data_IF_657515410478
#
_entry.id   IF_657515410478
#
_cell.length_a   1.000
_cell.length_b   1.000
_cell.length_c   1.000
_cell.angle_alpha   90.00
_cell.angle_beta   90.00
_cell.angle_gamma   90.00
#
_symmetry.space_group_name_H-M   'P 1'
#
loop_
_entity.id
_entity.type
_entity.pdbx_description
1 polymer ?
#
# COMPACT_ATOMS: atom_id res chain seq x y z
N UNK A 1 -36.13 -25.91 1.56
CA UNK A 1 -34.88 -25.86 1.43
C UNK A 1 -34.17 -24.41 1.45
N UNK A 2 -33.59 -24.26 2.69
CA UNK A 2 -33.24 -23.22 3.42
C UNK A 2 -31.96 -22.62 2.47
N UNK A 3 -32.43 -21.02 2.19
CA UNK A 3 -31.17 -20.69 1.32
C UNK A 3 -30.19 -19.85 2.47
N UNK A 4 -28.73 -20.70 2.20
CA UNK A 4 -27.90 -20.15 2.75
C UNK A 4 -27.91 -18.13 1.89
N UNK A 5 -27.85 -17.62 2.63
CA UNK A 5 -27.46 -15.94 2.42
C UNK A 5 -25.61 -15.69 2.75
N UNK A 6 -25.15 -15.96 1.44
CA UNK A 6 -23.55 -15.64 1.35
C UNK A 6 -23.40 -13.94 2.19
N UNK A 7 -22.93 -14.12 3.43
CA UNK A 7 -22.06 -13.03 3.85
C UNK A 7 -21.79 -11.67 3.26
N UNK A 8 -22.49 -10.67 2.63
CA UNK A 8 -22.01 -9.83 1.99
C UNK A 8 -20.75 -9.17 2.93
N UNK A 9 -19.57 -8.74 2.26
CA UNK A 9 -18.35 -8.65 2.63
C UNK A 9 -18.84 -6.76 2.93
N UNK A 10 -18.75 -6.60 4.38
CA UNK A 10 -18.95 -5.28 4.54
C UNK A 10 -18.00 -4.34 4.54
N UNK A 11 -18.13 -3.37 3.22
CA UNK A 11 -16.80 -2.48 2.76
C UNK A 11 -16.42 -2.03 3.85
N UNK A 12 -15.38 -1.53 4.01
CA UNK A 12 -14.37 -0.39 4.86
C UNK A 12 -15.52 0.38 5.79
N UNK A 13 -15.88 0.05 7.02
CA UNK A 13 -16.44 0.38 7.38
C UNK A 13 -15.78 2.14 8.71
N UNK A 14 -15.88 3.42 7.74
CA UNK A 14 -15.56 4.31 8.00
C UNK A 14 -16.67 4.25 9.34
N UNK A 15 -16.02 4.68 10.06
CA UNK A 15 -17.00 4.79 11.90
C UNK A 15 -16.61 6.60 11.45
N UNK A 16 -18.14 7.15 11.95
CA UNK A 16 -18.00 8.75 11.62
C UNK A 16 -18.03 8.78 13.58
N UNK A 17 -17.60 9.74 13.74
CA UNK A 17 -17.75 10.60 15.01
C UNK A 17 -18.36 11.94 14.28
N UNK A 18 -20.06 12.23 15.38
CA UNK A 18 -20.64 13.08 14.90
C UNK A 18 -21.31 13.89 16.26
N UNK A 19 -21.45 15.30 16.05
CA UNK A 19 -21.33 16.04 17.46
C UNK A 19 -22.88 16.37 16.80
N UNK A 20 -23.60 16.54 18.00
CA UNK A 20 -24.88 16.76 17.36
C UNK A 20 -25.63 16.88 19.05
N UNK A 21 -26.88 17.95 18.79
CA UNK A 21 -27.43 18.51 19.84
C UNK A 21 -26.15 19.71 20.50
N UNK A 22 -26.55 20.61 22.01
CA UNK A 22 -25.41 21.11 22.48
C UNK A 22 -24.77 20.07 23.10
N UNK A 23 -24.90 18.70 23.59
CA UNK A 23 -24.06 17.93 24.18
C UNK A 23 -24.00 16.34 23.76
N UNK A 24 -24.09 15.96 22.33
CA UNK A 24 -24.07 14.98 22.16
C UNK A 24 -23.00 14.35 21.62
N UNK A 25 -22.62 13.17 21.66
CA UNK A 25 -21.21 13.09 21.04
C UNK A 25 -21.78 11.31 20.15
N UNK A 26 -21.54 10.78 18.87
CA UNK A 26 -22.59 10.04 18.25
C UNK A 26 -21.26 9.10 17.73
N UNK A 27 -20.69 7.73 17.62
CA UNK A 27 -20.01 7.06 17.30
C UNK A 27 -21.05 6.17 16.64
N UNK A 28 -20.80 6.23 15.02
CA UNK A 28 -21.80 5.86 13.77
C UNK A 28 -20.66 5.12 13.41
N UNK A 29 -21.23 3.46 13.44
CA UNK A 29 -20.86 2.46 12.38
C UNK A 29 -19.24 1.93 13.32
N UNK A 30 -19.52 2.46 14.44
CA UNK A 30 -17.86 1.88 15.62
C UNK A 30 -18.30 0.56 16.00
N UNK A 31 -17.57 -0.59 15.90
CA UNK A 31 -17.36 -1.98 16.54
C UNK A 31 -17.16 -1.28 18.57
N UNK A 32 -18.53 -2.19 18.68
CA UNK A 32 -18.00 -2.37 20.21
C UNK A 32 -17.26 -2.13 21.12
N UNK A 33 -15.84 -2.82 20.60
CA UNK A 33 -14.50 -2.96 21.21
C UNK A 33 -14.10 -1.48 21.66
N UNK A 34 -14.33 -0.47 20.84
CA UNK A 34 -14.10 1.20 20.89
C UNK A 34 -14.86 1.72 21.55
N UNK A 35 -16.24 1.03 22.25
CA UNK A 35 -16.98 1.52 23.03
C UNK A 35 -16.09 1.95 23.99
N UNK A 36 -15.70 1.75 25.43
CA UNK A 36 -15.02 1.47 26.75
C UNK A 36 -14.00 2.59 26.80
N UNK A 37 -12.70 1.88 25.71
CA UNK A 37 -11.58 2.91 25.17
C UNK A 37 -12.06 4.82 25.08
N UNK A 38 -13.22 5.02 24.20
CA UNK A 38 -13.91 5.90 23.99
C UNK A 38 -14.38 6.47 25.35
N UNK A 39 -15.60 5.75 26.12
CA UNK A 39 -16.16 6.10 27.40
C UNK A 39 -14.92 6.88 28.40
N UNK A 40 -13.91 5.92 28.52
CA UNK A 40 -12.74 6.35 29.48
C UNK A 40 -11.78 7.82 29.20
N UNK A 41 -12.02 7.62 28.24
CA UNK A 41 -10.86 9.26 26.92
C UNK A 41 -12.48 10.22 27.28
N UNK A 42 -13.21 10.19 27.36
CA UNK A 42 -14.22 11.09 27.51
C UNK A 42 -14.63 11.79 28.72
N UNK A 43 -14.67 10.71 29.87
CA UNK A 43 -14.85 10.78 30.99
C UNK A 43 -13.10 11.60 31.92
N UNK A 44 -12.21 11.08 31.36
CA UNK A 44 -10.82 11.80 31.46
C UNK A 44 -10.53 12.98 30.87
N UNK A 45 -11.16 13.41 29.55
CA UNK A 45 -11.22 14.77 29.37
C UNK A 45 -11.70 16.01 29.64
N UNK A 46 -13.06 15.34 30.28
CA UNK A 46 -14.11 16.23 30.76
C UNK A 46 -13.91 16.25 32.17
N UNK A 47 -13.54 17.14 33.03
CA UNK A 47 -13.40 17.46 34.68
C UNK A 47 -14.55 17.61 35.17
N UNK A 48 -15.13 16.02 35.49
CA UNK A 48 -16.56 15.93 35.99
C UNK A 48 -17.55 15.79 35.37
N UNK A 49 -17.46 15.34 33.89
CA UNK A 49 -18.54 15.03 33.32
C UNK A 49 -19.47 13.92 33.57
N UNK A 50 -20.50 13.52 34.15
CA UNK A 50 -20.91 12.41 34.23
C UNK A 50 -22.01 12.44 33.10
N UNK A 51 -21.42 11.04 32.03
CA UNK A 51 -21.75 10.38 31.10
C UNK A 51 -23.22 9.54 30.88
N UNK A 52 -23.74 10.14 29.99
CA UNK A 52 -24.65 8.66 29.85
C UNK A 52 -24.76 8.46 28.69
N UNK A 53 -25.11 6.87 28.29
CA UNK A 53 -24.64 6.19 27.04
C UNK A 53 -26.11 6.34 26.49
N UNK A 54 -26.29 5.65 25.69
CA UNK A 54 -27.50 4.83 24.75
C UNK A 54 -27.04 4.10 23.49
N UNK A 55 -27.39 2.77 23.50
CA UNK A 55 -27.25 1.88 22.29
C UNK A 55 -28.06 2.64 21.19
N UNK A 56 -28.06 3.20 20.78
CA UNK A 56 -28.98 3.53 19.41
C UNK A 56 -29.07 2.33 18.29
N UNK A 57 -27.95 1.65 18.17
CA UNK A 57 -28.11 -0.28 17.88
C UNK A 57 -26.80 -0.82 17.86
N UNK A 58 -26.85 -2.26 17.64
CA UNK A 58 -25.55 -3.08 17.88
C UNK A 58 -24.25 -2.15 17.30
N UNK A 59 -24.19 -0.94 16.32
CA UNK A 59 -23.24 -0.35 16.18
C UNK A 59 -23.07 0.66 16.04
N UNK A 60 -23.51 1.58 16.97
CA UNK A 60 -24.15 3.30 16.94
C UNK A 60 -23.92 3.57 18.34
N UNK A 61 -22.93 4.17 19.19
CA UNK A 61 -23.11 4.46 20.56
C UNK A 61 -23.44 6.12 20.51
N UNK A 62 -24.08 6.29 21.29
CA UNK A 62 -24.55 7.69 21.64
C UNK A 62 -23.98 8.09 23.36
N UNK A 63 -22.92 9.19 23.28
CA UNK A 63 -22.72 9.52 24.74
C UNK A 63 -23.25 11.01 24.72
N UNK A 64 -23.78 10.90 25.83
CA UNK A 64 -24.30 12.54 26.27
C UNK A 64 -23.50 13.03 27.36
N UNK A 65 -22.97 14.34 26.92
CA UNK A 65 -22.11 14.88 27.75
C UNK A 65 -22.75 15.68 28.98
N UNK A 66 -22.35 15.93 30.73
CA UNK A 66 -22.24 16.79 30.99
C UNK A 66 -22.61 18.30 30.33
N UNK A 67 -23.24 19.36 31.12
CA UNK A 67 -23.15 20.87 30.50
C UNK A 67 -23.55 20.46 28.70
N UNK A 68 -22.87 22.04 27.79
CA UNK A 68 -22.87 22.04 26.72
C UNK A 68 -22.22 22.27 26.13
N UNK A 69 -21.18 21.38 25.59
CA UNK A 69 -19.50 21.68 25.41
C UNK A 69 -19.70 22.26 24.06
N UNK A 70 -20.54 21.50 22.79
CA UNK A 70 -20.64 22.07 21.78
C UNK A 70 -21.63 23.65 21.66
N UNK A 71 -21.89 24.45 22.46
CA UNK A 71 -22.74 25.68 22.55
C UNK A 71 -21.46 26.52 22.36
N UNK A 72 -20.32 26.30 22.98
CA UNK A 72 -19.55 27.59 23.00
C UNK A 72 -19.86 28.75 23.00
N UNK A 73 -20.50 28.06 24.59
CA UNK A 73 -21.01 29.65 25.30
C UNK A 73 -20.08 30.77 25.82
N UNK A 74 -18.70 30.16 26.15
CA UNK A 74 -17.75 30.45 26.84
C UNK A 74 -16.31 30.09 26.16
N UNK A 75 -15.31 30.88 26.33
CA UNK A 75 -13.78 30.52 25.49
C UNK A 75 -13.50 28.72 26.53
N UNK A 76 -13.73 28.94 27.74
CA UNK A 76 -13.48 27.74 28.11
C UNK A 76 -13.94 25.80 27.31
N UNK A 77 -15.95 26.44 27.15
CA UNK A 77 -16.42 25.44 27.08
C UNK A 77 -15.55 25.16 25.56
N UNK A 78 -15.82 25.75 24.86
CA UNK A 78 -14.73 25.31 23.49
C UNK A 78 -13.40 25.31 23.51
N UNK A 79 -12.60 25.33 24.65
CA UNK A 79 -11.25 24.44 24.84
C UNK A 79 -11.67 23.34 25.56
N UNK A 80 -12.66 23.02 26.48
CA UNK A 80 -13.22 21.90 26.89
C UNK A 80 -13.53 20.70 26.09
N UNK A 81 -14.04 21.30 24.47
CA UNK A 81 -15.11 20.69 23.41
C UNK A 81 -13.85 19.72 22.90
N UNK A 82 -12.53 20.73 22.83
CA UNK A 82 -11.28 20.26 21.89
C UNK A 82 -10.67 19.73 22.79
N UNK A 83 -10.61 19.64 24.07
CA UNK A 83 -10.01 18.05 24.57
C UNK A 83 -10.68 17.17 24.64
N UNK A 84 -11.43 16.97 24.63
CA UNK A 84 -12.74 15.53 24.49
C UNK A 84 -12.82 15.35 23.20
N UNK A 85 -12.76 16.27 22.02
CA UNK A 85 -12.25 15.32 20.49
C UNK A 85 -11.10 15.35 20.21
N UNK A 86 -9.99 15.77 21.12
CA UNK A 86 -8.81 14.82 21.06
C UNK A 86 -8.71 13.96 21.88
N UNK A 87 -9.30 13.94 22.78
CA UNK A 87 -9.07 12.63 23.58
C UNK A 87 -9.81 11.21 23.05
N UNK A 88 -10.87 11.48 22.22
CA UNK A 88 -11.22 10.51 20.79
C UNK A 88 -10.35 10.41 19.66
N UNK A 89 -9.68 11.37 19.64
CA UNK A 89 -8.97 10.86 18.48
C UNK A 89 -7.50 10.33 19.21
N UNK A 90 -7.33 10.43 20.15
CA UNK A 90 -6.54 9.09 20.94
C UNK A 90 -6.61 8.01 21.16
N UNK A 91 -8.07 7.77 21.54
CA UNK A 91 -8.56 6.17 21.49
C UNK A 91 -8.20 5.44 20.23
N UNK A 92 -7.96 6.11 19.22
CA UNK A 92 -8.01 5.50 18.08
C UNK A 92 -7.04 4.32 18.60
N UNK A 93 -6.81 3.15 18.05
CA UNK A 93 -6.22 2.22 18.73
C UNK A 93 -4.31 2.76 17.98
N UNK A 94 -3.45 3.35 18.40
CA UNK A 94 -1.97 3.69 18.31
C UNK A 94 -1.29 2.56 17.43
N UNK A 95 -1.70 3.13 16.44
CA UNK A 95 -1.41 2.00 15.35
C UNK A 95 0.48 1.49 15.25
N UNK A 96 1.36 1.09 15.89
CA UNK A 96 2.38 0.97 15.73
C UNK A 96 2.89 0.22 14.50
N UNK A 97 3.75 1.05 13.85
CA UNK A 97 4.44 0.82 12.48
C UNK A 97 5.90 0.20 12.60
N UNK A 98 6.00 -1.10 11.66
CA UNK A 98 7.37 -1.66 11.33
C UNK A 98 7.64 -1.41 10.27
N UNK A 99 9.40 -0.95 10.11
CA UNK A 99 9.27 -1.14 9.10
C UNK A 99 10.28 -2.02 8.60
N UNK A 100 10.68 -2.44 7.23
CA UNK A 100 11.91 -3.35 6.75
C UNK A 100 12.09 -2.82 4.89
N UNK A 101 12.95 -3.20 4.77
CA UNK A 101 13.84 -2.91 3.86
C UNK A 101 13.92 -4.07 2.63
N UNK A 102 13.94 -3.77 1.19
CA UNK A 102 14.34 -5.09 0.57
C UNK A 102 15.04 -4.20 -0.39
N UNK A 103 16.48 -3.94 -0.82
CA UNK A 103 17.71 -3.46 -1.78
C UNK A 103 18.07 -4.46 -2.92
N UNK A 104 18.07 -3.84 -4.01
CA UNK A 104 18.65 -4.90 -5.27
C UNK A 104 19.90 -4.18 -5.30
N UNK A 105 20.59 -5.31 -5.11
CA UNK A 105 21.96 -4.72 -4.46
C UNK A 105 22.92 -5.64 -5.51
N UNK A 106 24.60 -5.05 -5.87
CA UNK A 106 24.95 -5.49 -7.43
C UNK A 106 24.36 -5.44 -8.23
N UNK A 107 24.87 -6.87 -8.92
CA UNK A 107 24.18 -7.27 -9.89
C UNK A 107 23.18 -8.68 -10.09
N UNK A 108 23.06 -8.95 -8.70
CA UNK A 108 23.18 -10.09 -8.28
C UNK A 108 22.33 -10.28 -6.91
N UNK A 109 22.17 -9.04 -5.91
CA UNK A 109 22.06 -10.05 -4.47
C UNK A 109 20.69 -9.07 -4.52
N UNK A 110 19.63 -9.91 -3.61
CA UNK A 110 18.80 -9.12 -2.42
C UNK A 110 19.24 -9.14 -1.39
N UNK A 111 19.26 -7.65 -0.88
CA UNK A 111 19.27 -7.73 0.58
C UNK A 111 18.07 -7.22 1.48
N UNK A 112 17.92 -7.57 2.68
CA UNK A 112 16.53 -7.38 3.21
C UNK A 112 17.18 -7.14 4.75
N UNK A 113 16.93 -5.93 5.18
CA UNK A 113 17.64 -5.08 6.42
C UNK A 113 16.05 -5.23 7.40
N UNK A 114 16.20 -5.56 8.44
CA UNK A 114 14.60 -5.46 9.50
C UNK A 114 14.38 -6.65 9.31
N UNK A 115 13.92 -7.71 8.17
CA UNK A 115 12.58 -7.76 7.66
C UNK A 115 12.20 -8.91 8.12
N UNK A 116 10.79 -9.03 9.49
CA UNK A 116 10.86 -9.90 9.72
C UNK A 116 10.89 -11.57 9.01
N UNK A 117 10.79 -12.99 9.38
CA UNK A 117 11.28 -14.33 8.46
C UNK A 117 10.23 -14.55 7.90
N UNK A 118 9.06 -13.85 8.36
CA UNK A 118 7.64 -13.74 7.02
C UNK A 118 7.62 -13.64 5.86
N UNK A 119 8.74 -12.36 5.67
CA UNK A 119 8.96 -11.45 4.88
C UNK A 119 10.10 -12.20 3.95
N UNK A 120 11.22 -12.78 4.62
CA UNK A 120 12.24 -13.50 4.15
C UNK A 120 11.70 -14.25 3.45
N UNK A 121 10.62 -15.57 4.41
CA UNK A 121 10.77 -16.74 3.10
C UNK A 121 9.83 -16.14 2.20
N UNK A 122 8.82 -15.17 2.63
CA UNK A 122 8.14 -14.86 1.15
C UNK A 122 8.86 -14.48 0.04
N UNK A 123 10.61 -13.83 0.31
CA UNK A 123 11.26 -13.23 -0.73
C UNK A 123 12.06 -14.53 -1.21
N UNK A 124 11.85 -15.65 -0.07
CA UNK A 124 12.81 -17.14 -0.48
C UNK A 124 12.23 -17.74 -1.54
N UNK A 125 11.18 -17.94 -1.78
CA UNK A 125 9.85 -18.76 -2.05
C UNK A 125 9.93 -17.96 -3.49
N UNK A 126 9.61 -16.56 -3.66
CA UNK A 126 9.69 -15.91 -4.90
C UNK A 126 10.69 -16.53 -5.65
N UNK A 127 11.80 -16.19 -5.07
CA UNK A 127 13.09 -16.46 -5.90
C UNK A 127 13.10 -18.05 -6.27
N UNK A 128 12.99 -19.20 -5.34
CA UNK A 128 12.73 -20.16 -5.96
C UNK A 128 11.88 -20.41 -6.69
N UNK A 129 10.98 -20.00 -7.03
CA UNK A 129 9.67 -20.13 -8.15
C UNK A 129 10.13 -19.66 -9.80
N UNK A 130 11.51 -19.07 -9.55
CA UNK A 130 11.76 -18.58 -10.90
C UNK A 130 13.24 -18.54 -11.74
N UNK A 131 14.09 -18.48 -9.75
CA UNK A 131 15.33 -18.05 -10.21
C UNK A 131 16.09 -19.30 -9.51
N UNK A 132 17.18 -19.40 -9.62
CA UNK A 132 18.50 -20.09 -8.98
C UNK A 132 19.14 -19.41 -7.59
N UNK A 133 19.05 -19.78 -6.24
CA UNK A 133 19.73 -19.39 -5.52
C UNK A 133 20.75 -19.84 -5.72
N UNK A 134 22.13 -18.83 -5.26
CA UNK A 134 23.00 -19.32 -5.56
C UNK A 134 24.42 -19.31 -3.99
N UNK A 135 23.58 -18.51 -2.88
CA UNK A 135 24.02 -18.06 -2.00
C UNK A 135 23.36 -17.69 -1.21
N UNK A 136 23.23 -17.77 0.30
CA UNK A 136 22.07 -17.06 1.09
C UNK A 136 23.03 -16.64 2.62
N UNK A 137 22.92 -15.52 3.12
CA UNK A 137 24.11 -15.36 4.35
C UNK A 137 22.60 -14.47 5.34
N UNK A 138 22.68 -14.89 6.45
CA UNK A 138 22.32 -13.85 7.25
C UNK A 138 23.20 -13.26 7.97
N UNK A 139 22.83 -11.93 8.70
CA UNK A 139 23.94 -11.19 9.58
C UNK A 139 22.95 -10.78 10.15
N UNK A 140 23.27 -10.34 11.62
CA UNK A 140 22.29 -9.77 13.02
C UNK A 140 20.64 -9.25 12.32
N UNK A 141 20.98 -7.97 10.89
CA UNK A 141 19.39 -7.59 11.45
C UNK A 141 19.71 -7.04 9.55
N UNK A 142 20.51 -7.92 8.75
CA UNK A 142 20.57 -8.31 7.34
C UNK A 142 20.57 -9.64 6.83
N UNK A 143 19.29 -9.63 5.58
CA UNK A 143 19.53 -11.24 5.05
C UNK A 143 19.61 -10.95 3.56
N UNK A 144 20.59 -11.83 3.10
CA UNK A 144 21.08 -11.57 1.94
C UNK A 144 21.08 -12.62 0.70
N UNK A 145 20.61 -12.49 -0.21
CA UNK A 145 19.88 -13.55 -1.19
C UNK A 145 21.03 -13.12 -2.57
N UNK A 146 22.10 -14.32 -2.65
CA UNK A 146 22.54 -14.32 -3.76
C UNK A 146 22.18 -14.83 -5.05
N UNK A 147 21.79 -14.47 -6.16
CA UNK A 147 20.88 -15.20 -7.26
C UNK A 147 21.78 -15.62 -8.20
N UNK A 148 21.54 -16.70 -8.65
CA UNK A 148 22.41 -16.69 -9.82
C UNK A 148 22.37 -16.75 -11.01
N UNK A 149 23.26 -15.56 -11.88
CA UNK A 149 23.46 -14.71 -12.99
C UNK A 149 23.57 -13.22 -12.53
N UNK A 150 22.81 -12.18 -13.47
CA UNK A 150 23.15 -10.99 -13.03
C UNK A 150 21.90 -10.46 -13.44
N UNK A 151 20.62 -10.50 -12.86
CA UNK A 151 19.17 -9.86 -13.17
C UNK A 151 19.80 -8.43 -12.67
N UNK A 152 20.39 -8.00 -12.35
CA UNK A 152 20.05 -6.56 -11.85
C UNK A 152 21.10 -5.86 -13.26
N UNK A 153 22.08 -6.63 -14.05
CA UNK A 153 22.69 -6.11 -15.09
C UNK A 153 22.21 -6.47 -16.32
N UNK A 154 20.93 -7.32 -16.52
CA UNK A 154 20.25 -8.17 -17.37
C UNK A 154 19.92 -7.14 -18.82
N UNK A 155 19.80 -8.03 -19.72
CA UNK A 155 19.98 -7.42 -21.18
C UNK A 155 18.74 -8.51 -21.99
N UNK A 156 17.84 -7.67 -23.20
CA UNK A 156 16.86 -8.82 -23.43
C UNK A 156 16.34 -9.01 -23.21
N UNK A 157 16.12 -11.02 -22.74
CA UNK A 157 14.51 -11.37 -21.93
C UNK A 157 14.66 -11.69 -20.83
N UNK A 158 16.03 -11.60 -20.03
CA UNK A 158 16.58 -11.52 -18.82
C UNK A 158 15.93 -10.49 -18.05
N UNK A 159 15.81 -9.09 -18.60
CA UNK A 159 15.39 -8.10 -18.46
C UNK A 159 13.71 -8.27 -17.66
N UNK A 160 12.99 -9.07 -18.01
CA UNK A 160 11.59 -9.39 -18.17
C UNK A 160 11.66 -10.34 -17.08
N UNK A 161 12.36 -11.27 -16.50
CA UNK A 161 12.59 -11.79 -15.31
C UNK A 161 12.67 -11.54 -14.52
N UNK A 162 14.08 -10.65 -14.29
CA UNK A 162 14.20 -9.62 -13.01
C UNK A 162 13.20 -9.12 -12.38
N UNK A 163 12.29 -8.51 -13.53
CA UNK A 163 10.86 -7.21 -13.48
C UNK A 163 10.00 -8.13 -12.83
N UNK A 164 10.08 -9.17 -13.41
CA UNK A 164 8.79 -10.11 -12.71
C UNK A 164 8.87 -10.62 -11.29
N UNK A 165 10.28 -11.28 -11.40
CA UNK A 165 10.57 -11.98 -10.02
C UNK A 165 10.11 -10.23 -8.87
N UNK A 166 11.03 -8.78 -9.32
CA UNK A 166 10.49 -8.00 -8.62
C UNK A 166 8.95 -7.95 -7.80
N UNK A 167 8.29 -7.77 -8.78
CA UNK A 167 6.84 -7.63 -9.11
C UNK A 167 6.09 -9.11 -8.32
N UNK A 168 6.52 -9.78 -8.42
CA UNK A 168 6.02 -11.09 -7.77
C UNK A 168 6.74 -10.96 -5.94
N UNK A 169 7.56 -10.45 -5.91
CA UNK A 169 7.94 -10.63 -4.49
C UNK A 169 7.19 -9.36 -3.90
N UNK A 170 7.22 -8.69 -4.20
CA UNK A 170 6.06 -7.39 -4.16
C UNK A 170 4.98 -7.86 -3.49
N UNK A 171 3.96 -8.27 -4.49
CA UNK A 171 2.82 -8.93 -4.91
C UNK A 171 2.61 -10.08 -3.08
N UNK A 172 3.87 -10.95 -2.97
CA UNK A 172 3.87 -12.09 -2.03
C UNK A 172 3.93 -10.90 -0.61
N UNK A 173 4.92 -10.31 -0.09
CA UNK A 173 4.85 -9.73 0.70
C UNK A 173 3.77 -8.77 1.26
N UNK A 174 3.45 -8.01 0.02
CA UNK A 174 1.85 -7.41 0.92
C UNK A 174 1.33 -8.11 1.10
N UNK A 175 0.66 -9.60 0.33
CA UNK A 175 -0.75 -10.47 0.47
C UNK A 175 -0.19 -10.96 2.22
N UNK A 176 0.76 -10.60 2.60
CA UNK A 176 0.99 -11.44 4.16
C UNK A 176 1.20 -10.13 4.64
N UNK A 177 0.61 -8.67 4.31
CA UNK A 177 0.73 -7.70 5.66
C UNK A 177 1.74 -6.48 5.67
N UNK A 178 2.68 -7.03 4.23
CA UNK A 178 3.71 -6.39 4.33
C UNK A 178 4.18 -5.10 2.86
N UNK A 179 2.44 -4.80 2.42
CA UNK A 179 2.82 -3.30 1.69
C UNK A 179 3.98 -2.76 1.21
N UNK A 180 4.09 -2.30 0.40
CA UNK A 180 5.13 -1.09 -0.45
C UNK A 180 4.80 -0.10 0.44
N UNK A 181 5.42 1.13 1.24
CA UNK A 181 5.52 2.17 1.31
C UNK A 181 6.01 3.24 0.39
N UNK A 182 6.79 2.84 -0.24
CA UNK A 182 7.75 3.80 -0.74
C UNK A 182 9.10 3.03 -1.54
N UNK A 183 9.39 3.09 -2.63
CA UNK A 183 10.94 3.13 -3.35
C UNK A 183 11.77 4.31 -3.13
N UNK A 184 13.01 3.94 -3.07
CA UNK A 184 14.22 5.47 -3.40
C UNK A 184 14.99 4.28 -4.27
N UNK A 185 15.83 5.36 -4.71
CA UNK A 185 17.12 5.53 -5.04
C UNK A 185 18.20 6.26 -4.10
N UNK A 186 19.14 6.00 -3.28
CA UNK A 186 20.06 6.15 -2.31
C UNK A 186 21.36 6.11 -2.93
N UNK A 187 22.08 5.78 -3.77
CA UNK A 187 23.04 5.58 -3.97
C UNK A 187 23.32 5.86 -5.21
N UNK A 188 24.45 6.85 -5.63
CA UNK A 188 24.98 7.10 -7.35
C UNK A 188 25.98 6.32 -7.80
N UNK A 189 25.73 5.21 -6.98
CA UNK A 189 26.81 4.31 -7.39
C UNK A 189 26.21 3.34 -8.84
N UNK A 190 26.62 3.06 -10.00
CA UNK A 190 26.05 2.06 -11.31
C UNK A 190 25.63 0.74 -10.80
N UNK A 191 25.90 0.49 -9.75
CA UNK A 191 25.95 -1.02 -9.05
C UNK A 191 24.89 -1.35 -7.58
N UNK A 192 24.56 0.19 -7.32
CA UNK A 192 23.55 0.42 -5.91
C UNK A 192 22.35 0.94 -7.07
N UNK A 193 20.91 0.01 -6.85
CA UNK A 193 19.80 0.10 -7.71
C UNK A 193 18.41 0.16 -6.57
N UNK A 194 17.66 0.14 -6.93
CA UNK A 194 16.51 0.26 -6.21
C UNK A 194 16.53 -0.32 -4.90
N UNK A 195 15.60 0.62 -3.20
CA UNK A 195 15.24 0.21 -2.32
C UNK A 195 13.79 0.06 -2.68
N UNK A 196 13.10 -0.48 -1.85
CA UNK A 196 11.90 -0.81 -1.43
C UNK A 196 11.91 -0.77 0.08
N UNK A 197 10.97 -0.04 0.58
CA UNK A 197 10.55 -0.20 2.39
C UNK A 197 9.36 -0.39 2.09
N UNK A 198 9.29 -1.22 3.38
CA UNK A 198 7.80 -2.18 3.58
C UNK A 198 7.07 -1.27 4.79
N UNK A 199 5.90 -1.66 5.04
CA UNK A 199 5.48 -0.94 6.38
C UNK A 199 4.43 -1.83 6.77
N UNK A 200 4.32 -2.66 7.84
CA UNK A 200 3.07 -3.54 8.61
C UNK A 200 2.63 -2.05 9.75
N UNK A 201 1.31 -2.48 9.90
CA UNK A 201 0.53 -1.93 11.20
C UNK A 201 0.43 -2.88 11.80
N UNK A 202 1.51 -2.92 12.93
CA UNK A 202 0.60 -3.74 13.65
C UNK A 202 -0.45 -3.92 14.83
N UNK A 203 -0.92 -4.82 15.29
CA UNK A 203 -2.43 -5.06 15.51
C UNK A 203 -3.48 -4.81 15.00
N UNK A 204 -3.62 -4.57 13.46
CA UNK A 204 -4.82 -4.52 12.42
C UNK A 204 -4.88 -5.73 11.76
N UNK A 205 -5.29 -6.96 11.73
CA UNK A 205 -5.94 -7.59 10.81
C UNK A 205 -6.39 -7.12 9.75
N UNK A 206 -5.71 -7.15 8.59
CA UNK A 206 -6.13 -7.17 7.23
C UNK A 206 -7.51 -7.05 6.80
N UNK A 207 -8.54 -6.80 6.47
CA UNK A 207 -9.69 -7.34 6.42
C UNK A 207 -9.52 -8.37 5.39
N UNK A 208 -10.36 -9.85 5.82
CA UNK A 208 -9.68 -10.66 4.41
C UNK A 208 -10.61 -10.75 3.35
N UNK A 209 -11.37 -9.11 3.06
CA UNK A 209 -11.97 -8.62 1.71
C UNK A 209 -11.54 -7.83 1.14
N UNK A 210 -10.28 -7.22 1.56
CA UNK A 210 -9.84 -6.88 0.42
C UNK A 210 -8.59 -7.63 -0.44
N UNK A 211 -9.05 -7.73 -2.05
CA UNK A 211 -8.23 -8.20 -2.61
C UNK A 211 -6.69 -8.42 -2.33
N UNK A 212 -6.02 -9.23 -2.41
CA UNK A 212 -4.44 -8.85 -2.49
C UNK A 212 -3.99 -8.06 -3.58
N UNK A 213 -3.43 -7.58 -3.29
CA UNK A 213 -2.43 -6.26 -3.79
C UNK A 213 -2.01 -7.04 -4.98
N UNK A 214 -2.05 -6.39 -6.44
CA UNK A 214 -1.22 -7.18 -8.03
C UNK A 214 -0.82 -5.68 -7.99
N UNK A 215 0.93 -6.54 -8.46
CA UNK A 215 2.01 -5.96 -8.77
C UNK A 215 2.38 -6.41 -10.32
N UNK A 216 2.29 -5.35 -10.98
CA UNK A 216 2.85 -5.79 -12.34
C UNK A 216 4.02 -4.38 -12.65
N UNK A 217 4.60 -4.34 -13.61
CA UNK A 217 5.77 -3.58 -13.99
C UNK A 217 5.59 -2.95 -15.67
N UNK A 218 5.73 -1.31 -15.42
CA UNK A 218 5.85 -0.85 -16.55
C UNK A 218 7.02 -0.37 -17.31
N UNK A 219 7.50 -0.71 -18.41
CA UNK A 219 9.40 -0.42 -18.37
C UNK A 219 9.16 0.01 -20.11
N UNK A 220 9.41 1.21 -20.23
CA UNK A 220 10.32 2.07 -21.45
C UNK A 220 11.00 1.32 -21.87
N UNK A 221 11.59 0.53 -22.81
CA UNK A 221 12.58 -0.12 -23.32
C UNK A 221 13.05 0.98 -25.34
N UNK A 222 14.07 0.63 -25.40
CA UNK A 222 14.78 1.11 -26.60
C UNK A 222 14.53 2.86 -26.74
N UNK A 223 13.64 3.13 -27.95
CA UNK A 223 13.87 4.40 -27.96
C UNK A 223 11.94 5.02 -28.10
N UNK A 224 11.50 3.82 -28.29
CA UNK A 224 9.77 3.56 -28.74
C UNK A 224 8.83 2.25 -28.24
N UNK A 225 9.05 1.63 -27.25
CA UNK A 225 8.20 0.50 -26.76
C UNK A 225 8.29 0.93 -25.04
N UNK A 226 7.33 0.08 -25.05
CA UNK A 226 6.37 0.15 -23.33
C UNK A 226 6.22 -1.27 -23.52
N UNK A 227 6.74 -1.74 -22.27
CA UNK A 227 6.46 -3.34 -22.15
C UNK A 227 6.01 -3.24 -20.31
N UNK A 228 4.75 -4.14 -20.76
CA UNK A 228 3.90 -4.96 -19.38
C UNK A 228 4.43 -6.05 -18.82
N UNK A 229 4.86 -6.26 -17.92
CA UNK A 229 5.16 -7.64 -17.13
C UNK A 229 4.47 -7.55 -15.62
N UNK A 230 4.04 -8.94 -15.97
CA UNK A 230 2.75 -9.58 -14.39
C UNK A 230 1.50 -8.48 -15.10
N UNK A 231 1.09 -7.70 -15.89
CA UNK A 231 0.24 -6.89 -15.64
C UNK A 231 -1.07 -7.82 -16.17
N UNK A 232 -2.64 -7.91 -15.23
CA UNK A 232 -3.63 -8.29 -15.92
C UNK A 232 -3.87 -7.91 -17.14
N UNK A 233 -4.73 -8.22 -17.89
CA UNK A 233 -5.18 -8.47 -19.14
C UNK A 233 -5.93 -6.72 -19.28
N UNK A 234 -6.98 -6.54 -18.95
CA UNK A 234 -7.49 -5.24 -18.02
C UNK A 234 -6.70 -4.18 -18.06
N UNK A 235 -5.71 -4.29 -17.72
CA UNK A 235 -4.36 -3.22 -17.42
C UNK A 235 -3.84 -3.14 -19.05
N UNK A 236 -3.33 -4.05 -19.61
CA UNK A 236 -3.61 -3.94 -20.86
C UNK A 236 -4.15 -3.26 -21.82
N UNK A 237 -5.35 -3.61 -21.75
CA UNK A 237 -6.60 -2.76 -22.83
C UNK A 237 -6.68 -1.58 -22.07
N UNK A 238 -6.45 -1.03 -20.98
CA UNK A 238 -6.69 0.41 -20.36
C UNK A 238 -4.82 0.89 -21.18
N UNK A 239 -3.92 0.26 -20.89
CA UNK A 239 -2.87 1.04 -21.44
C UNK A 239 -3.03 1.60 -23.06
N UNK A 240 -3.38 0.54 -23.67
CA UNK A 240 -3.98 0.37 -24.87
C UNK A 240 -4.73 1.79 -25.43
N UNK A 241 -5.75 2.07 -24.60
CA UNK A 241 -6.58 3.10 -24.73
C UNK A 241 -5.79 4.60 -24.36
N UNK A 242 -5.55 4.24 -23.31
CA UNK A 242 -4.28 5.59 -23.41
C UNK A 242 -3.31 6.11 -24.70
N UNK A 243 -2.28 4.82 -24.81
CA UNK A 243 -1.78 5.32 -25.45
C UNK A 243 -2.46 5.69 -27.05
N UNK A 244 -3.56 5.10 -27.69
CA UNK A 244 -4.48 5.62 -28.35
C UNK A 244 -4.93 6.55 -28.41
N UNK A 245 -5.34 7.42 -27.51
CA UNK A 245 -6.23 8.86 -27.09
C UNK A 245 -4.96 9.44 -27.39
N UNK A 246 -4.34 9.67 -25.99
CA UNK A 246 -2.65 10.62 -25.75
C UNK A 246 -1.74 10.46 -26.95
N UNK A 247 -1.12 9.54 -27.67
CA UNK A 247 -0.16 9.59 -28.63
C UNK A 247 -0.69 9.63 -29.60
N UNK A 248 -0.72 10.97 -30.67
CA UNK A 248 -1.10 11.29 -31.64
C UNK A 248 -0.27 10.17 -32.87
N UNK A 249 0.55 10.06 -32.60
CA UNK A 249 1.41 8.89 -33.73
C UNK A 249 1.09 7.76 -33.45
N UNK A 250 0.45 7.10 -32.72
CA UNK A 250 -0.30 5.59 -32.34
C UNK A 250 0.78 4.84 -31.78
N UNK A 251 0.45 3.79 -31.70
CA UNK A 251 1.00 2.42 -31.68
C UNK A 251 1.31 1.80 -33.46
N UNK A 252 2.34 1.51 -33.48
CA UNK A 252 3.36 0.64 -34.37
C UNK A 252 2.92 -0.75 -34.40
N UNK A 253 3.69 -1.57 -33.59
CA UNK A 253 3.23 -2.40 -33.69
C UNK A 253 3.01 -3.30 -32.10
N UNK A 254 2.29 -4.27 -31.46
CA UNK A 254 2.55 -5.28 -30.78
C UNK A 254 2.54 -6.75 -30.62
N UNK A 255 3.36 -7.21 -29.41
CA UNK A 255 3.76 -8.53 -29.13
C UNK A 255 3.21 -8.86 -27.85
N UNK A 256 3.74 -10.50 -27.68
CA UNK A 256 4.19 -11.16 -26.54
C UNK A 256 5.47 -11.25 -26.82
N UNK A 257 6.30 -11.15 -25.38
CA UNK A 257 8.25 -10.73 -25.38
C UNK A 257 8.25 -11.34 -24.14
N UNK A 258 8.94 -13.16 -24.07
CA UNK A 258 9.04 -13.52 -22.57
C UNK A 258 8.13 -13.32 -21.83
N UNK A 259 6.80 -13.69 -22.15
CA UNK A 259 5.77 -13.79 -21.14
C UNK A 259 5.18 -12.15 -20.85
N UNK A 260 5.15 -11.41 -21.46
CA UNK A 260 4.81 -10.22 -21.25
C UNK A 260 4.09 -9.19 -22.51
N UNK A 261 3.57 -8.78 -22.62
CA UNK A 261 3.10 -7.52 -23.32
C UNK A 261 4.37 -6.46 -23.86
N UNK A 262 4.16 -6.42 -24.76
CA UNK A 262 5.16 -5.30 -25.54
C UNK A 262 4.30 -4.77 -26.28
N UNK A 263 4.49 -2.66 -26.59
CA UNK A 263 3.42 -2.37 -27.48
C UNK A 263 4.80 -1.09 -28.11
N UNK A 264 5.23 -1.41 -29.54
CA UNK A 264 6.10 -0.98 -30.05
C UNK A 264 5.51 0.48 -30.89
N UNK A 265 5.65 1.91 -30.06
CA UNK A 265 4.99 3.12 -30.77
C UNK A 265 5.55 4.20 -32.17
N UNK A 266 5.09 4.51 -32.32
CA UNK A 266 5.58 5.39 -34.00
C UNK A 266 6.40 6.51 -33.54
N UNK A 267 7.62 6.93 -33.82
CA UNK A 267 8.08 8.32 -33.69
C UNK A 267 9.12 7.19 -32.53
N UNK A 268 9.92 8.20 -31.14
CA UNK A 268 10.82 8.03 -30.62
C UNK A 268 10.93 8.59 -29.36
N UNK A 269 9.76 8.71 -28.36
CA UNK A 269 9.22 9.23 -27.29
C UNK A 269 10.20 9.33 -26.50
N UNK A 270 10.39 7.89 -26.16
CA UNK A 270 12.30 8.20 -24.97
C UNK A 270 13.44 8.36 -25.74
N UNK A 271 13.74 9.18 -26.96
CA UNK A 271 14.94 9.38 -27.50
C UNK A 271 14.97 10.91 -26.52
N UNK A 272 15.75 10.41 -25.42
CA UNK A 272 16.11 11.89 -24.51
C UNK A 272 16.76 13.00 -25.14
N UNK A 273 16.72 13.76 -26.07
CA UNK A 273 17.07 14.53 -27.24
C UNK A 273 16.14 15.67 -26.92
N UNK A 274 16.16 16.56 -27.47
CA UNK A 274 14.47 17.39 -27.56
C UNK A 274 14.59 17.40 -28.76
N UNK A 275 13.60 16.33 -29.24
CA UNK A 275 13.01 16.01 -30.46
C UNK A 275 11.26 16.08 -30.04
N UNK A 276 10.60 16.85 -31.41
CA UNK A 276 9.30 17.14 -31.18
C UNK A 276 8.47 15.94 -30.69
N UNK A 277 9.08 15.05 -30.33
CA UNK A 277 8.37 13.90 -30.14
C UNK A 277 8.89 13.24 -28.29
N UNK A 278 9.96 13.42 -28.02
CA UNK A 278 10.36 13.79 -26.67
C UNK A 278 9.42 14.78 -25.69
N UNK A 279 9.19 15.47 -26.74
CA UNK A 279 8.64 16.95 -26.34
C UNK A 279 6.98 16.34 -25.83
N UNK A 280 6.03 15.57 -26.63
CA UNK A 280 5.17 15.10 -26.81
C UNK A 280 4.97 13.87 -26.05
N UNK A 281 5.43 13.57 -25.33
CA UNK A 281 5.97 12.31 -23.96
C UNK A 281 6.32 12.74 -22.81
N UNK A 282 6.48 14.07 -22.66
CA UNK A 282 6.51 14.56 -21.16
C UNK A 282 4.65 15.19 -20.73
#
# INVERSE_FOLDING_TARGET
MPHTSTPTATPTSIVCLSLSSRDRLQLINGSRHLWRPLLDAVNAAGSGTNVTTKDLNQQNLEIKLNGWPWENASLSDGVEARKILLAVFRTQPIVSYQYCMISLNRNDRLRLIDCPIIVINAVRDSINARFKLQDEANLQISHEFKLKGYPWMANGSETVAARFLVSTILEKVSSIGWPVLTSLDISRRANDKGVFVLRSASGLSLPSSIPSPSYFCVSLNETDKIRLINAPSHIVAMLKNVVGTYWSAGIRREQEYFGSYEMKLNGAPWNGMETQDSLAAK
#
